data_IF_196445613465
#
_entry.id   IF_196445613465
#
_cell.length_a   1.000
_cell.length_b   1.000
_cell.length_c   1.000
_cell.angle_alpha   90.00
_cell.angle_beta   90.00
_cell.angle_gamma   90.00
#
_symmetry.space_group_name_H-M   'P 1'
#
loop_
_entity.id
_entity.type
_entity.pdbx_description
1 polymer ?
#
# COMPACT_ATOMS: atom_id res chain seq x y z
N UNK A 1 12.71 -23.13 5.68
CA UNK A 1 13.71 -22.88 5.00
C UNK A 1 13.43 -21.56 3.41
N UNK A 2 13.89 -20.42 3.59
CA UNK A 2 13.16 -19.39 2.72
C UNK A 2 14.54 -19.92 1.61
N UNK A 3 13.91 -20.30 0.67
CA UNK A 3 13.62 -20.64 -0.71
C UNK A 3 13.89 -19.30 -1.46
N UNK A 4 15.19 -18.73 -2.19
CA UNK A 4 15.67 -17.55 -2.91
C UNK A 4 14.88 -17.64 -3.97
N UNK A 5 13.55 -16.85 -3.82
CA UNK A 5 12.70 -16.74 -5.13
C UNK A 5 13.65 -16.46 -5.95
N UNK A 6 13.78 -17.56 -7.11
CA UNK A 6 14.68 -17.25 -8.28
C UNK A 6 13.85 -15.53 -9.31
N UNK A 7 15.13 -14.87 -9.66
CA UNK A 7 14.36 -13.83 -10.38
C UNK A 7 14.33 -14.58 -12.00
N UNK A 8 13.43 -15.19 -11.70
CA UNK A 8 12.57 -15.53 -13.30
C UNK A 8 12.02 -14.15 -13.64
N UNK A 9 13.04 -13.62 -14.50
CA UNK A 9 12.66 -12.73 -15.39
C UNK A 9 11.41 -12.89 -16.15
N UNK A 10 9.96 -13.23 -16.06
CA UNK A 10 9.25 -13.15 -16.73
C UNK A 10 9.16 -11.60 -17.14
N UNK A 11 9.23 -11.32 -18.70
CA UNK A 11 8.83 -9.75 -18.98
C UNK A 11 7.62 -9.85 -18.94
N UNK A 12 7.24 -9.42 -17.46
CA UNK A 12 5.92 -8.89 -17.29
C UNK A 12 5.10 -7.92 -18.00
N UNK A 13 5.15 -8.15 -18.85
CA UNK A 13 4.46 -6.95 -19.89
C UNK A 13 3.53 -6.26 -19.05
N UNK A 14 4.09 -5.05 -19.17
CA UNK A 14 3.34 -3.52 -18.16
C UNK A 14 2.38 -3.66 -18.75
N UNK A 15 0.87 -3.79 -17.56
CA UNK A 15 -0.15 -3.60 -18.18
C UNK A 15 -0.09 -2.23 -18.28
N UNK A 16 -1.15 -1.94 -19.27
CA UNK A 16 -1.54 -0.63 -19.46
C UNK A 16 -2.40 0.64 -18.92
N UNK A 17 -1.69 1.37 -18.26
CA UNK A 17 -2.48 2.26 -17.01
C UNK A 17 -2.86 3.20 -16.96
N UNK A 18 -2.58 3.81 -18.43
CA UNK A 18 -2.57 5.36 -19.23
C UNK A 18 -3.73 5.33 -20.30
N UNK A 19 -4.34 6.43 -20.55
CA UNK A 19 -4.92 6.96 -21.85
C UNK A 19 -4.46 8.12 -22.58
N UNK A 20 -4.19 8.34 -23.34
CA UNK A 20 -4.31 9.50 -24.22
C UNK A 20 -5.45 9.72 -25.10
N UNK A 21 -5.92 10.99 -24.99
CA UNK A 21 -6.93 12.03 -25.18
C UNK A 21 -6.48 12.80 -26.40
N UNK A 22 -6.86 12.66 -27.61
CA UNK A 22 -6.41 13.95 -28.73
C UNK A 22 -7.26 14.71 -29.62
N UNK A 23 -7.08 15.22 -29.82
CA UNK A 23 -8.10 16.36 -30.87
C UNK A 23 -8.78 17.16 -29.84
N UNK A 24 -8.24 17.79 -28.77
CA UNK A 24 -8.17 18.71 -27.54
C UNK A 24 -8.48 20.00 -28.00
N UNK A 25 -9.26 20.65 -27.36
CA UNK A 25 -9.01 22.34 -27.86
C UNK A 25 -7.76 22.51 -26.80
N UNK A 26 -6.91 23.69 -28.08
CA UNK A 26 -5.34 23.86 -27.47
C UNK A 26 -6.08 25.14 -26.48
N UNK A 27 -7.13 25.23 -25.68
CA UNK A 27 -7.44 25.99 -24.99
C UNK A 27 -7.86 25.49 -23.05
N UNK A 28 -8.12 23.78 -23.51
CA UNK A 28 -8.59 23.11 -22.61
C UNK A 28 -7.69 23.06 -21.50
N UNK A 29 -8.63 23.50 -20.07
CA UNK A 29 -8.11 23.26 -18.96
C UNK A 29 -7.98 21.65 -18.43
N UNK A 30 -7.20 21.45 -17.54
CA UNK A 30 -6.98 20.01 -17.22
C UNK A 30 -8.87 19.66 -16.79
N UNK A 31 -9.17 20.51 -15.67
CA UNK A 31 -10.88 20.46 -15.01
C UNK A 31 -11.58 19.51 -16.09
N UNK A 32 -11.66 20.19 -17.58
CA UNK A 32 -12.87 19.99 -17.81
C UNK A 32 -12.36 18.55 -18.69
N UNK A 33 -10.91 18.20 -18.94
CA UNK A 33 -10.67 16.57 -19.29
C UNK A 33 -11.24 15.88 -17.68
N UNK A 34 -11.05 16.13 -16.78
CA UNK A 34 -11.18 15.17 -15.60
C UNK A 34 -12.53 14.90 -14.96
N UNK A 35 -13.27 16.33 -15.11
CA UNK A 35 -14.90 16.39 -15.09
C UNK A 35 -16.05 15.24 -15.61
N UNK A 36 -14.86 14.81 -16.82
CA UNK A 36 -15.80 13.52 -17.58
C UNK A 36 -15.58 11.66 -17.51
N UNK A 37 -13.90 12.35 -16.47
CA UNK A 37 -13.64 10.86 -15.50
C UNK A 37 -14.55 10.35 -14.68
N UNK A 38 -15.23 9.26 -14.53
CA UNK A 38 -15.60 8.73 -13.60
C UNK A 38 -15.56 7.40 -12.81
N UNK A 39 -14.65 7.20 -13.75
CA UNK A 39 -13.64 5.54 -13.02
C UNK A 39 -12.32 5.79 -12.84
N UNK A 40 -11.74 6.32 -11.51
CA UNK A 40 -10.39 5.86 -11.12
C UNK A 40 -9.83 6.80 -10.58
N UNK A 41 -8.63 6.39 -9.79
CA UNK A 41 -7.95 6.54 -8.73
C UNK A 41 -6.75 7.24 -9.95
N UNK A 42 -6.97 8.64 -10.32
CA UNK A 42 -5.70 9.13 -11.23
C UNK A 42 -4.25 9.22 -10.12
N UNK A 43 -3.65 8.80 -11.21
CA UNK A 43 -1.85 9.00 -10.67
C UNK A 43 -1.41 10.34 -11.14
N UNK A 44 -1.40 11.01 -12.70
CA UNK A 44 -1.56 12.22 -12.82
C UNK A 44 -1.95 12.64 -14.43
N UNK A 45 -2.19 13.56 -14.27
CA UNK A 45 -2.71 14.27 -15.87
C UNK A 45 -2.14 15.14 -16.05
N UNK A 46 -2.03 15.62 -17.42
CA UNK A 46 -1.20 16.08 -18.18
C UNK A 46 -1.70 16.71 -19.26
N UNK A 47 -1.59 18.12 -20.11
CA UNK A 47 -2.01 18.71 -21.20
C UNK A 47 -1.02 19.18 -21.86
N UNK A 48 -0.68 18.31 -23.05
CA UNK A 48 0.35 18.78 -24.20
C UNK A 48 -0.28 19.02 -25.70
N UNK A 49 0.03 19.94 -26.02
CA UNK A 49 -0.35 20.28 -27.45
C UNK A 49 -2.06 19.55 -28.08
N UNK A 50 -3.18 19.98 -27.50
CA UNK A 50 -4.30 19.74 -27.61
C UNK A 50 -4.45 18.18 -27.54
N UNK A 51 -3.77 17.73 -26.43
CA UNK A 51 -3.89 15.95 -25.99
C UNK A 51 -3.74 15.96 -24.54
N UNK A 52 -4.56 14.98 -23.93
CA UNK A 52 -4.71 15.09 -22.44
C UNK A 52 -4.01 13.57 -22.04
N UNK A 53 -2.65 13.61 -21.22
CA UNK A 53 -2.65 12.21 -20.74
C UNK A 53 -2.98 11.75 -19.25
N UNK A 54 -3.85 10.82 -19.10
CA UNK A 54 -4.49 10.42 -17.50
C UNK A 54 -3.58 8.80 -17.21
N UNK A 55 -3.14 9.29 -16.27
CA UNK A 55 -2.53 7.90 -16.06
C UNK A 55 -3.36 7.98 -14.92
N UNK A 56 -3.50 6.09 -14.26
CA UNK A 56 -4.23 5.48 -13.42
C UNK A 56 -3.23 4.51 -12.47
N UNK A 57 -3.88 4.37 -11.34
CA UNK A 57 -3.21 3.41 -10.49
C UNK A 57 -4.12 1.93 -10.86
N UNK A 58 -4.91 1.52 -11.72
CA UNK A 58 -4.65 0.29 -11.89
C UNK A 58 -5.56 0.31 -13.21
N UNK A 59 -5.20 -1.00 -13.80
CA UNK A 59 -5.96 -1.18 -15.23
C UNK A 59 -7.23 -1.41 -15.06
N UNK A 60 -8.01 -1.83 -14.33
CA UNK A 60 -9.00 -1.65 -13.79
C UNK A 60 -10.05 -0.03 -13.81
N UNK A 61 -9.23 0.49 -13.32
CA UNK A 61 -9.86 1.78 -13.62
C UNK A 61 -10.14 2.50 -14.91
N UNK A 62 -8.27 2.11 -15.77
CA UNK A 62 -8.53 2.39 -17.22
C UNK A 62 -9.52 1.81 -17.83
N UNK A 63 -9.66 0.84 -17.68
CA UNK A 63 -10.74 -0.21 -18.93
C UNK A 63 -12.50 0.22 -18.26
N UNK A 64 -12.65 0.78 -17.12
CA UNK A 64 -13.86 1.04 -16.89
C UNK A 64 -13.75 2.55 -16.82
N UNK A 65 -12.95 3.60 -17.63
CA UNK A 65 -12.89 4.82 -18.23
C UNK A 65 -13.00 4.55 -19.42
N UNK A 66 -12.61 3.83 -20.22
CA UNK A 66 -12.54 3.25 -21.47
C UNK A 66 -14.24 3.04 -21.72
N UNK A 67 -15.01 2.60 -20.90
CA UNK A 67 -16.12 1.47 -21.48
C UNK A 67 -17.11 3.04 -21.50
N UNK A 68 -16.52 3.70 -20.32
CA UNK A 68 -17.60 5.28 -19.76
C UNK A 68 -17.29 6.22 -21.01
N UNK A 69 -16.65 5.97 -21.87
CA UNK A 69 -16.06 7.56 -23.01
C UNK A 69 -16.83 6.08 -24.02
N UNK A 70 -16.64 5.26 -24.09
CA UNK A 70 -17.37 4.65 -25.28
C UNK A 70 -19.02 4.85 -25.21
N UNK A 71 -19.63 4.72 -24.16
CA UNK A 71 -20.79 4.82 -23.76
C UNK A 71 -21.37 6.11 -24.30
N UNK A 72 -20.74 7.48 -23.36
CA UNK A 72 -21.39 8.61 -23.07
C UNK A 72 -21.05 9.22 -24.55
N UNK A 73 -20.16 9.28 -25.16
CA UNK A 73 -19.16 9.33 -26.93
C UNK A 73 -18.56 11.19 -25.84
N UNK A 74 -17.80 10.78 -24.61
CA UNK A 74 -17.40 11.94 -24.12
C UNK A 74 -15.78 12.37 -25.17
N UNK A 75 -15.43 11.39 -25.38
CA UNK A 75 -14.11 12.02 -26.40
C UNK A 75 -14.35 11.08 -27.50
N UNK A 76 -13.73 11.53 -28.76
CA UNK A 76 -13.52 10.89 -30.44
C UNK A 76 -12.62 9.90 -30.32
N UNK A 77 -11.17 10.66 -30.03
CA UNK A 77 -9.89 10.07 -30.27
C UNK A 77 -8.98 9.93 -29.31
N UNK A 78 -9.01 8.37 -29.33
CA UNK A 78 -8.46 8.39 -27.82
C UNK A 78 -7.00 7.42 -27.52
N UNK A 79 -5.83 6.99 -27.40
CA UNK A 79 -5.04 5.61 -27.32
C UNK A 79 -4.46 4.89 -25.99
N UNK A 80 -4.48 3.78 -25.18
CA UNK A 80 -3.96 3.56 -24.57
C UNK A 80 -2.16 3.44 -23.83
N UNK A 81 -1.55 3.63 -22.89
CA UNK A 81 -0.82 3.55 -23.07
C UNK A 81 0.04 2.68 -21.88
N UNK A 82 1.01 2.11 -21.85
CA UNK A 82 1.55 1.13 -20.77
C UNK A 82 2.51 2.47 -20.04
N UNK A 83 2.56 2.59 -18.18
CA UNK A 83 3.53 3.06 -17.36
C UNK A 83 3.95 2.45 -16.59
N UNK A 84 5.24 2.30 -16.25
CA UNK A 84 5.36 1.63 -14.78
C UNK A 84 4.60 2.70 -13.59
N UNK A 85 4.11 1.48 -12.46
CA UNK A 85 4.45 2.13 -11.23
C UNK A 85 4.76 2.34 -10.07
N UNK A 86 5.48 3.18 -9.86
CA UNK A 86 6.66 3.03 -8.63
C UNK A 86 5.90 2.36 -7.28
N UNK A 87 6.38 1.99 -6.98
CA UNK A 87 5.91 0.69 -5.73
C UNK A 87 5.58 1.84 -4.35
N UNK A 88 6.61 2.53 -4.26
CA UNK A 88 6.31 3.67 -2.63
C UNK A 88 5.39 4.57 -3.36
N UNK A 89 5.01 4.37 -4.44
CA UNK A 89 3.76 5.66 -5.15
C UNK A 89 2.38 4.96 -5.10
N UNK A 90 2.44 3.60 -5.35
CA UNK A 90 1.16 2.72 -4.93
C UNK A 90 0.64 2.61 -4.06
N UNK A 91 1.53 2.00 -2.82
CA UNK A 91 1.53 1.90 -1.63
C UNK A 91 1.14 3.26 -0.93
N UNK A 92 1.39 4.07 -1.12
CA UNK A 92 0.73 5.62 -0.26
C UNK A 92 -0.90 5.81 -0.58
N UNK A 93 -0.35 5.20 -2.10
CA UNK A 93 -2.32 5.40 -3.11
C UNK A 93 -3.01 4.66 -1.89
N UNK A 94 -2.64 3.11 -2.23
CA UNK A 94 -3.27 2.02 -1.74
C UNK A 94 -3.39 2.45 0.06
N UNK A 95 -2.88 3.57 0.69
CA UNK A 95 -3.04 4.18 2.00
C UNK A 95 -3.86 5.07 2.29
N UNK A 96 -4.70 5.30 0.93
CA UNK A 96 -5.27 6.55 0.66
C UNK A 96 -4.71 7.96 0.59
N UNK A 97 -3.57 8.49 -0.25
CA UNK A 97 -3.19 9.29 -0.51
C UNK A 97 -3.78 9.99 -2.24
N UNK A 98 -4.32 10.44 -2.28
CA UNK A 98 -5.26 11.00 -3.87
C UNK A 98 -3.86 12.19 -4.05
N UNK A 99 -4.68 12.87 -5.29
CA UNK A 99 -3.96 13.84 -5.77
C UNK A 99 -4.67 15.21 -5.15
N UNK A 100 -6.15 15.16 -4.45
CA UNK A 100 -6.83 16.23 -3.47
C UNK A 100 -6.01 16.56 -2.19
N UNK A 101 -5.98 17.48 -1.77
CA UNK A 101 -5.25 17.65 -0.48
C UNK A 101 -6.52 18.90 0.18
N UNK A 102 -6.67 18.54 1.32
CA UNK A 102 -7.79 19.61 2.43
C UNK A 102 -6.96 20.17 3.32
N UNK A 103 -6.91 21.35 3.58
CA UNK A 103 -6.42 21.83 4.99
C UNK A 103 -7.63 22.52 5.53
N UNK A 104 -7.99 22.34 7.18
CA UNK A 104 -8.57 22.41 7.68
C UNK A 104 -8.54 23.60 8.50
N UNK A 105 -9.91 24.32 8.86
CA UNK A 105 -9.19 25.45 9.88
C UNK A 105 -8.56 26.99 9.13
N UNK A 106 -9.11 27.31 8.00
CA UNK A 106 -7.79 27.65 7.09
C UNK A 106 -8.68 28.57 6.00
N UNK A 107 -9.93 29.46 7.32
CA UNK A 107 -10.69 30.42 6.56
C UNK A 107 -9.70 32.12 6.35
N UNK A 108 -9.54 32.65 5.26
CA UNK A 108 -8.51 33.65 5.00
C UNK A 108 -7.39 33.36 4.49
N UNK A 109 -7.07 31.91 4.55
CA UNK A 109 -5.59 31.36 3.93
C UNK A 109 -5.75 31.06 2.10
N UNK A 110 -6.59 31.09 1.57
CA UNK A 110 -7.11 30.76 0.06
C UNK A 110 -5.85 31.14 -0.80
N UNK A 111 -5.67 32.74 -0.83
CA UNK A 111 -4.50 33.24 -1.68
C UNK A 111 -3.28 32.66 -1.06
N UNK A 112 -3.00 32.72 0.17
CA UNK A 112 -1.75 32.05 0.56
C UNK A 112 -1.35 30.52 -0.02
N UNK A 113 -2.54 29.86 0.38
CA UNK A 113 -2.26 27.63 0.07
C UNK A 113 -2.12 28.02 -1.56
N UNK A 114 -2.85 28.91 -2.12
CA UNK A 114 -2.75 28.77 -3.65
C UNK A 114 -1.35 28.76 -4.03
N UNK A 115 -0.41 30.34 -3.89
CA UNK A 115 0.59 30.41 -3.98
C UNK A 115 1.64 29.66 -3.49
N UNK A 116 1.51 28.94 -2.50
CA UNK A 116 2.40 27.96 -1.72
C UNK A 116 2.08 26.65 -2.84
N UNK A 117 1.00 26.33 -3.01
CA UNK A 117 0.99 25.00 -3.62
C UNK A 117 1.31 24.79 -5.04
N UNK A 118 1.71 26.23 -5.67
CA UNK A 118 2.20 26.53 -6.97
C UNK A 118 3.99 25.85 -6.97
N UNK A 119 4.53 26.24 -5.92
CA UNK A 119 5.53 25.93 -5.35
C UNK A 119 6.23 24.53 -5.91
N UNK A 120 4.81 23.53 -5.69
CA UNK A 120 5.53 22.02 -5.86
C UNK A 120 4.68 21.61 -7.15
N UNK A 121 4.07 22.38 -7.66
CA UNK A 121 3.69 21.65 -9.07
C UNK A 121 2.37 22.35 -9.63
N UNK A 122 2.06 21.74 -10.64
CA UNK A 122 0.77 22.28 -11.19
C UNK A 122 -0.47 21.98 -10.73
N UNK A 123 -1.96 22.76 -10.29
CA UNK A 123 -3.13 22.42 -9.58
C UNK A 123 -4.06 23.01 -10.75
N UNK A 124 -5.45 21.87 -10.47
CA UNK A 124 -5.90 22.03 -11.49
C UNK A 124 -6.99 23.19 -11.17
N UNK A 125 -7.02 22.96 -9.09
CA UNK A 125 -7.86 24.27 -8.41
C UNK A 125 -7.59 24.14 -7.39
N UNK A 126 -8.22 25.53 -6.65
CA UNK A 126 -7.72 25.35 -5.65
C UNK A 126 -9.05 26.10 -4.48
N UNK A 127 -9.95 25.92 -4.02
CA UNK A 127 -11.28 25.79 -3.68
C UNK A 127 -11.27 26.19 -2.02
N UNK A 128 -11.82 27.22 -1.20
CA UNK A 128 -12.72 27.53 -0.23
C UNK A 128 -14.22 26.91 0.24
N UNK A 129 -14.14 26.21 1.12
CA UNK A 129 -15.22 25.11 1.25
C UNK A 129 -15.11 24.98 2.68
N UNK A 130 -16.41 24.74 3.15
CA UNK A 130 -16.99 25.06 4.89
C UNK A 130 -16.01 25.37 5.48
N UNK A 131 -14.86 26.60 5.32
CA UNK A 131 -14.05 27.22 6.51
C UNK A 131 -12.29 26.45 6.32
N UNK A 132 -12.19 24.97 4.84
CA UNK A 132 -11.68 24.43 4.81
C UNK A 132 -11.00 25.26 3.11
N UNK A 133 -9.27 24.91 3.20
CA UNK A 133 -9.12 25.17 1.70
C UNK A 133 -8.68 23.54 1.15
N UNK A 134 -8.97 23.38 -0.08
CA UNK A 134 -8.97 22.09 -0.88
C UNK A 134 -8.20 22.38 -2.00
N UNK A 135 -6.82 21.80 -2.29
CA UNK A 135 -5.92 22.01 -3.39
C UNK A 135 -6.25 20.82 -4.07
N UNK A 136 -6.41 21.07 -5.26
CA UNK A 136 -6.88 19.38 -6.13
C UNK A 136 -5.00 19.59 -7.08
N UNK A 137 -4.22 18.96 -6.92
CA UNK A 137 -3.25 18.63 -7.99
C UNK A 137 -3.21 18.10 -9.45
N UNK A 138 -2.49 18.29 -10.16
CA UNK A 138 -2.72 17.21 -11.27
C UNK A 138 -2.02 16.03 -10.98
N UNK A 139 -0.84 15.99 -9.65
CA UNK A 139 -0.38 14.73 -9.73
C UNK A 139 -0.07 14.55 -8.57
N UNK A 140 -0.38 12.76 -7.89
CA UNK A 140 -0.41 12.71 -6.69
C UNK A 140 0.65 12.92 -6.35
N UNK A 141 2.05 12.61 -6.67
CA UNK A 141 3.69 13.00 -6.31
C UNK A 141 3.83 13.71 -5.74
N UNK A 142 2.77 15.39 -6.15
CA UNK A 142 3.07 16.52 -5.86
C UNK A 142 2.34 16.91 -4.88
N UNK A 143 0.83 16.06 -4.34
CA UNK A 143 0.09 16.50 -3.28
C UNK A 143 0.81 15.57 -2.24
N UNK A 144 1.67 15.06 -2.43
CA UNK A 144 2.29 13.85 -1.29
C UNK A 144 3.44 14.75 -0.86
N UNK A 145 4.11 15.79 -1.89
CA UNK A 145 5.35 16.35 -1.31
C UNK A 145 4.97 17.76 -0.28
N UNK A 146 3.66 17.93 -0.80
CA UNK A 146 3.13 19.29 -0.21
C UNK A 146 2.50 18.58 0.61
N UNK A 147 1.58 17.56 1.18
CA UNK A 147 1.45 16.98 2.50
C UNK A 147 2.61 16.62 3.45
N UNK A 148 3.74 16.33 2.63
CA UNK A 148 4.82 15.96 4.02
C UNK A 148 5.75 17.11 4.52
N UNK A 149 5.48 18.61 3.54
CA UNK A 149 6.08 19.86 4.03
C UNK A 149 5.19 20.79 4.96
N UNK A 150 3.46 20.41 4.92
CA UNK A 150 2.72 21.08 5.67
C UNK A 150 2.71 20.19 7.17
N UNK A 151 3.06 18.77 6.78
CA UNK A 151 2.81 17.80 7.88
C UNK A 151 4.19 17.76 8.99
N UNK A 152 5.20 18.46 8.51
CA UNK A 152 6.04 18.90 9.46
C UNK A 152 6.05 20.24 10.32
N UNK A 153 4.59 21.29 9.04
CA UNK A 153 4.98 22.17 10.28
C UNK A 153 3.86 22.37 11.32
N UNK A 154 4.52 22.68 12.26
CA UNK A 154 3.74 22.83 13.66
C UNK A 154 2.44 23.45 13.10
N UNK A 155 1.74 24.52 12.71
CA UNK A 155 0.73 25.10 12.22
C UNK A 155 -0.02 24.53 11.41
N UNK A 156 -0.04 23.18 10.98
CA UNK A 156 -0.82 22.50 9.86
C UNK A 156 -0.57 21.18 10.33
N UNK A 157 0.34 20.74 10.94
CA UNK A 157 0.29 19.26 11.07
C UNK A 157 -1.26 18.58 11.62
N UNK A 158 -1.96 19.27 12.13
CA UNK A 158 -2.94 18.43 12.45
C UNK A 158 -4.41 18.90 11.67
N UNK A 159 -3.94 19.85 10.93
CA UNK A 159 -4.97 20.11 10.00
C UNK A 159 -5.19 19.68 8.82
N UNK A 160 -3.65 19.34 8.16
CA UNK A 160 -4.14 18.39 6.82
C UNK A 160 -4.44 17.15 6.55
N UNK A 161 -4.97 16.54 5.42
CA UNK A 161 -5.22 14.90 4.76
C UNK A 161 -5.25 15.46 3.95
N UNK A 162 -5.41 14.58 2.93
CA UNK A 162 -5.93 14.10 1.75
C UNK A 162 -7.32 14.18 1.61
N UNK A 163 -7.86 14.22 0.92
CA UNK A 163 -9.32 15.09 0.35
C UNK A 163 -9.64 13.92 -0.81
N UNK A 164 -10.52 13.08 -0.87
CA UNK A 164 -11.69 12.35 -1.84
C UNK A 164 -11.06 13.03 -3.40
N UNK A 165 -10.40 12.18 -4.21
CA UNK A 165 -10.52 12.79 -5.62
C UNK A 165 -11.82 12.41 -6.18
N UNK A 166 -12.58 13.53 -6.87
CA UNK A 166 -13.58 14.01 -7.59
C UNK A 166 -13.59 12.52 -9.11
N UNK A 167 -13.15 12.09 -9.78
CA UNK A 167 -12.48 11.28 -10.34
C UNK A 167 -12.47 9.64 -10.10
N UNK A 168 -12.36 9.68 -8.62
CA UNK A 168 -12.63 7.95 -7.38
C UNK A 168 -13.96 7.64 -7.55
N UNK A 169 -14.66 6.69 -7.86
CA UNK A 169 -15.41 5.64 -7.55
C UNK A 169 -16.82 6.68 -8.00
N UNK A 170 -16.94 7.40 -8.70
CA UNK A 170 -18.52 8.53 -8.96
C UNK A 170 -19.73 7.24 -9.51
N UNK A 171 -19.54 6.20 -9.97
CA UNK A 171 -20.42 5.31 -10.13
C UNK A 171 -20.17 3.38 -9.75
N UNK A 172 -19.08 2.92 -9.44
CA UNK A 172 -18.93 1.76 -8.67
C UNK A 172 -20.00 1.38 -7.71
N UNK A 173 -21.08 2.12 -7.39
CA UNK A 173 -21.68 1.75 -6.65
C UNK A 173 -23.07 1.36 -7.24
N UNK A 174 -23.00 1.39 -8.13
CA UNK A 174 -24.48 0.84 -9.14
C UNK A 174 -24.12 -0.02 -10.23
N UNK A 175 -22.82 -0.61 -10.75
CA UNK A 175 -22.75 -1.40 -11.33
C UNK A 175 -22.49 -2.98 -10.56
N UNK A 176 -23.95 -3.63 -10.87
CA UNK A 176 -24.26 -5.15 -10.37
C UNK A 176 -23.54 -6.02 -10.64
N UNK A 177 -22.43 -5.47 -11.82
CA UNK A 177 -21.56 -6.99 -12.51
C UNK A 177 -20.22 -7.65 -12.03
N UNK A 178 -20.24 -7.32 -10.81
CA UNK A 178 -18.59 -7.77 -9.70
C UNK A 178 -19.40 -8.50 -8.48
N UNK A 179 -18.87 -9.25 -8.39
CA UNK A 179 -19.18 -9.85 -6.91
C UNK A 179 -19.01 -8.66 -5.64
N UNK A 180 -20.14 -8.34 -4.97
CA UNK A 180 -20.18 -7.34 -4.14
C UNK A 180 -18.54 -7.41 -3.18
N UNK A 181 -18.40 -8.85 -2.91
CA UNK A 181 -17.84 -9.05 -2.20
C UNK A 181 -16.03 -8.70 -2.30
N UNK A 182 -15.62 -8.67 -3.68
CA UNK A 182 -14.02 -8.11 -3.78
C UNK A 182 -13.97 -6.54 -3.63
N UNK A 183 -15.27 -5.55 -3.52
CA UNK A 183 -15.16 -4.31 -3.93
C UNK A 183 -14.96 -3.46 -2.28
N UNK A 184 -15.22 -4.33 -0.92
CA UNK A 184 -15.17 -3.99 -0.07
C UNK A 184 -13.68 -3.54 0.41
N UNK A 185 -13.67 -2.57 0.45
CA UNK A 185 -12.29 -1.68 0.51
C UNK A 185 -11.73 -1.79 2.45
N UNK A 186 -12.22 -2.39 2.95
CA UNK A 186 -11.33 -3.33 4.31
C UNK A 186 -10.19 -4.10 3.61
N UNK A 187 -8.97 -3.53 4.65
CA UNK A 187 -7.61 -3.94 4.36
C UNK A 187 -7.34 -4.81 5.62
N UNK A 188 -8.56 -4.77 6.90
CA UNK A 188 -8.25 -5.37 8.31
C UNK A 188 -8.77 -6.95 7.82
N UNK A 189 -8.09 -8.17 8.52
CA UNK A 189 -8.55 -9.46 8.70
C UNK A 189 -7.92 -9.73 10.05
N UNK A 190 -9.54 -10.31 10.80
CA UNK A 190 -9.40 -10.64 12.11
C UNK A 190 -8.87 -12.15 11.98
N UNK A 191 -8.09 -12.38 12.98
CA UNK A 191 -7.73 -13.88 13.57
C UNK A 191 -7.71 -14.20 14.58
N UNK A 192 -9.06 -15.34 14.84
CA UNK A 192 -9.41 -15.54 16.37
C UNK A 192 -8.20 -16.99 16.43
N UNK A 193 -8.96 -17.32 17.89
CA UNK A 193 -8.29 -18.82 18.60
C UNK A 193 -6.40 -18.94 18.36
N UNK A 194 -5.72 -17.48 18.90
CA UNK A 194 -4.57 -17.23 19.16
C UNK A 194 -4.35 -17.83 20.25
N UNK A 195 -3.77 -18.72 20.94
CA UNK A 195 -2.91 -19.32 21.18
C UNK A 195 -2.03 -18.57 22.03
N UNK A 196 -1.45 -18.89 23.60
CA UNK A 196 -0.39 -18.33 24.06
C UNK A 196 0.96 -17.95 23.66
N UNK A 197 1.07 -19.42 23.02
CA UNK A 197 2.43 -19.89 22.73
C UNK A 197 2.63 -19.40 21.11
N UNK A 198 1.82 -18.94 20.43
CA UNK A 198 1.50 -18.50 18.85
C UNK A 198 2.53 -17.41 19.29
N UNK A 199 3.70 -16.72 18.37
CA UNK A 199 4.23 -15.93 18.37
C UNK A 199 3.79 -15.07 17.31
N UNK A 200 3.84 -13.64 16.71
CA UNK A 200 4.34 -12.71 16.10
C UNK A 200 4.83 -13.38 14.81
N UNK A 201 5.74 -14.25 14.65
CA UNK A 201 6.56 -14.64 13.66
C UNK A 201 5.35 -15.92 12.74
N UNK A 202 5.28 -16.45 14.00
CA UNK A 202 3.72 -17.79 13.92
C UNK A 202 2.83 -17.31 12.95
N UNK A 203 2.24 -16.08 13.09
CA UNK A 203 1.50 -15.34 12.43
C UNK A 203 1.64 -14.97 10.93
N UNK A 204 2.61 -14.21 11.09
CA UNK A 204 2.87 -13.73 9.63
C UNK A 204 3.79 -14.97 8.57
N UNK A 205 4.02 -16.08 9.17
CA UNK A 205 4.34 -17.18 8.25
C UNK A 205 3.05 -17.86 7.68
N UNK A 206 2.16 -17.22 7.98
CA UNK A 206 0.49 -18.31 7.31
C UNK A 206 -0.21 -16.86 6.53
N UNK A 207 0.33 -15.53 7.31
CA UNK A 207 -0.14 -13.97 6.17
C UNK A 207 0.38 -14.16 4.70
N UNK A 208 -0.40 -13.82 3.98
CA UNK A 208 0.22 -14.11 2.08
C UNK A 208 -0.52 -13.25 1.99
N UNK A 209 -0.01 -12.73 0.49
CA UNK A 209 -0.64 -12.10 -0.56
C UNK A 209 -0.66 -10.59 -0.72
N UNK A 210 0.41 -9.96 0.03
CA UNK A 210 0.77 -8.47 -0.10
C UNK A 210 1.66 -7.87 1.11
N UNK A 211 2.01 -6.48 1.13
CA UNK A 211 2.70 -6.23 2.32
C UNK A 211 1.64 -5.49 3.21
N UNK A 212 2.25 -6.40 4.43
CA UNK A 212 1.27 -5.69 5.52
C UNK A 212 1.65 -4.45 6.50
N UNK A 213 0.86 -3.07 6.61
CA UNK A 213 1.13 -2.45 7.55
C UNK A 213 1.26 -2.51 9.12
N UNK A 214 0.42 -3.78 9.95
CA UNK A 214 0.53 -3.97 11.15
C UNK A 214 -0.06 -5.51 11.53
N UNK A 215 0.83 -5.62 12.45
CA UNK A 215 -0.38 -7.11 13.36
C UNK A 215 -0.41 -5.96 15.08
N UNK A 216 -1.69 -6.68 15.07
CA UNK A 216 -2.28 -6.03 16.46
C UNK A 216 -2.69 -7.20 17.49
N UNK A 217 -1.98 -7.62 18.34
CA UNK A 217 -2.09 -9.13 18.80
C UNK A 217 -3.01 -8.75 20.30
N UNK A 218 -3.86 -9.43 20.42
CA UNK A 218 -4.64 -8.96 21.74
C UNK A 218 -4.61 -10.52 22.49
N UNK A 219 -3.39 -10.70 23.29
CA UNK A 219 -3.81 -11.71 23.93
C UNK A 219 -4.55 -12.32 25.12
N UNK A 220 -5.15 -11.34 25.61
CA UNK A 220 -6.26 -11.44 26.48
C UNK A 220 -7.60 -11.94 26.06
N UNK A 221 -8.20 -11.43 24.61
CA UNK A 221 -9.31 -11.72 24.08
C UNK A 221 -8.40 -12.79 22.69
N UNK A 222 -7.21 -13.74 23.02
CA UNK A 222 -6.64 -14.99 21.95
C UNK A 222 -7.30 -14.08 20.59
N UNK A 223 -6.92 -13.10 20.02
CA UNK A 223 -6.95 -12.41 18.63
C UNK A 223 -5.80 -11.68 18.31
N UNK A 224 -5.69 -11.33 16.95
CA UNK A 224 -5.01 -10.27 15.83
C UNK A 224 -6.18 -10.26 15.41
N UNK A 225 -5.28 -8.94 14.77
CA UNK A 225 -5.68 -7.81 13.80
C UNK A 225 -4.95 -7.78 12.63
N UNK A 226 -4.55 -8.37 11.40
CA UNK A 226 -3.70 -7.59 10.34
C UNK A 226 -4.11 -6.68 9.38
N UNK A 227 -3.78 -5.26 9.79
CA UNK A 227 -3.75 -4.71 8.17
C UNK A 227 -2.55 -4.43 6.99
N UNK A 228 -3.60 -4.97 6.12
CA UNK A 228 -2.79 -5.19 4.86
C UNK A 228 -2.34 -3.70 4.23
N UNK A 229 -1.65 -3.46 3.15
CA UNK A 229 -1.16 -1.87 2.43
C UNK A 229 -2.37 -1.80 1.47
N UNK A 230 -3.02 -3.46 0.65
CA UNK A 230 -3.72 -3.52 -0.36
C UNK A 230 -5.03 -4.01 0.46
N UNK A 231 -6.19 -3.11 0.11
CA UNK A 231 -7.69 -3.88 0.69
C UNK A 231 -7.62 -4.90 0.22
N UNK A 232 -7.18 -5.32 -1.55
CA UNK A 232 -7.64 -6.44 -2.47
C UNK A 232 -6.58 -7.79 -1.85
N UNK A 233 -5.49 -7.77 -1.40
CA UNK A 233 -4.70 -8.87 -0.52
C UNK A 233 -5.10 -8.77 0.27
N UNK A 234 -5.95 -8.35 1.24
CA UNK A 234 -6.47 -8.52 2.60
C UNK A 234 -7.68 -9.37 1.71
N UNK A 235 -8.65 -8.84 0.99
CA UNK A 235 -9.52 -10.17 0.66
C UNK A 235 -9.44 -11.42 -0.39
N UNK A 236 -8.29 -11.58 -1.18
CA UNK A 236 -7.54 -12.54 -1.98
C UNK A 236 -6.92 -13.52 -0.30
N UNK A 237 -6.56 -13.13 0.42
CA UNK A 237 -5.66 -13.75 1.80
C UNK A 237 -6.82 -14.30 2.39
N UNK A 238 -7.87 -13.49 2.66
CA UNK A 238 -9.56 -14.13 3.35
C UNK A 238 -9.50 -15.24 2.97
N UNK A 239 -10.33 -14.69 1.56
CA UNK A 239 -10.72 -15.98 0.52
C UNK A 239 -10.01 -17.42 0.31
N UNK A 240 -8.43 -17.09 0.07
CA UNK A 240 -7.53 -18.62 0.57
C UNK A 240 -7.78 -18.88 1.66
N UNK A 241 -7.96 -18.10 3.01
CA UNK A 241 -7.76 -18.94 4.73
C UNK A 241 -9.41 -19.54 4.27
N UNK A 242 -9.84 -18.94 3.90
CA UNK A 242 -11.80 -19.63 3.90
C UNK A 242 -11.74 -21.19 3.30
N UNK A 243 -10.83 -21.01 2.21
CA UNK A 243 -11.08 -22.46 1.30
C UNK A 243 -9.90 -23.29 2.32
N UNK A 244 -8.83 -22.94 2.38
CA UNK A 244 -7.83 -23.70 2.84
C UNK A 244 -7.56 -24.12 4.03
N UNK A 245 -8.41 -23.76 4.81
CA UNK A 245 -7.72 -23.63 6.64
C UNK A 245 -6.33 -22.64 6.74
N UNK A 246 -6.85 -21.48 7.70
CA UNK A 246 -5.40 -20.91 7.95
C UNK A 246 -5.11 -22.13 9.47
N UNK A 247 -3.66 -22.11 9.06
CA UNK A 247 -3.38 -23.10 10.33
C UNK A 247 -1.52 -22.97 10.44
N UNK A 248 -1.71 -22.61 11.66
CA UNK A 248 -0.38 -22.84 12.28
C UNK A 248 0.32 -24.01 12.43
N UNK A 249 1.55 -24.31 12.10
CA UNK A 249 2.13 -25.80 12.41
C UNK A 249 3.15 -25.02 13.54
N UNK A 250 3.29 -25.49 14.84
CA UNK A 250 4.55 -25.28 15.33
C UNK A 250 5.17 -26.69 16.01
N UNK A 251 6.72 -26.48 15.81
CA UNK A 251 7.32 -27.28 16.01
C UNK A 251 7.59 -27.37 17.73
N UNK A 252 8.04 -28.09 18.22
CA UNK A 252 7.89 -28.22 19.84
C UNK A 252 9.13 -29.32 19.84
N UNK A 253 10.21 -29.36 20.02
CA UNK A 253 10.90 -29.84 20.82
C UNK A 253 10.47 -30.87 22.40
N UNK A 254 10.63 -31.75 21.86
CA UNK A 254 10.82 -32.40 23.56
C UNK A 254 11.50 -33.40 23.79
N UNK A 255 12.04 -33.81 25.52
CA UNK A 255 12.80 -35.51 25.68
C UNK A 255 12.48 -36.24 24.48
N UNK A 256 11.31 -36.62 24.04
CA UNK A 256 10.82 -37.80 23.24
C UNK A 256 10.63 -37.33 21.66
N UNK A 257 11.73 -36.43 21.11
CA UNK A 257 11.51 -35.97 19.77
C UNK A 257 10.62 -34.28 19.41
N UNK A 258 10.68 -34.14 18.15
CA UNK A 258 10.19 -32.83 17.89
C UNK A 258 8.53 -33.45 17.28
N UNK A 259 7.82 -32.60 17.85
CA UNK A 259 6.25 -32.25 17.74
C UNK A 259 6.22 -31.77 17.39
N UNK A 260 4.99 -31.42 16.54
CA UNK A 260 4.02 -30.78 16.01
C UNK A 260 2.94 -30.53 16.28
N UNK A 261 2.38 -29.43 17.09
CA UNK A 261 1.28 -28.54 17.87
C UNK A 261 0.81 -27.87 16.02
N UNK A 262 -0.79 -28.32 15.62
CA UNK A 262 -1.58 -27.87 14.43
C UNK A 262 -2.58 -26.72 15.66
N UNK A 263 -2.35 -25.37 15.23
CA UNK A 263 -3.57 -24.52 15.86
C UNK A 263 -4.18 -24.07 14.70
N UNK A 264 -5.55 -24.37 13.94
CA UNK A 264 -6.33 -24.06 13.75
C UNK A 264 -7.08 -22.23 13.95
N UNK A 265 -6.80 -21.21 12.70
CA UNK A 265 -7.20 -19.79 13.04
C UNK A 265 -8.49 -19.96 12.53
N UNK A 266 -9.53 -18.70 13.15
CA UNK A 266 -10.66 -18.28 12.49
C UNK A 266 -10.36 -17.11 12.14
N UNK A 267 -10.54 -17.59 10.75
CA UNK A 267 -10.81 -15.70 9.82
C UNK A 267 -11.60 -15.72 9.30
N UNK A 268 -11.27 -14.39 9.69
CA UNK A 268 -12.63 -13.47 9.23
C UNK A 268 -12.46 -11.92 8.76
N UNK A 269 -13.41 -11.01 8.23
CA UNK A 269 -12.94 -9.35 8.25
C UNK A 269 -12.95 -8.78 9.51
N UNK A 270 -12.02 -7.88 9.16
CA UNK A 270 -12.13 -7.36 10.51
C UNK A 270 -12.64 -6.09 10.87
N UNK A 271 -12.22 -4.92 11.75
CA UNK A 271 -12.98 -3.73 12.03
C UNK A 271 -11.85 -3.09 11.10
N UNK A 272 -12.53 -2.44 10.02
CA UNK A 272 -11.96 -1.39 9.49
C UNK A 272 -11.09 -0.10 10.09
N UNK A 273 -9.81 -0.17 9.93
CA UNK A 273 -8.81 0.66 10.79
C UNK A 273 -8.29 2.26 9.85
N UNK A 274 -8.49 3.44 10.19
CA UNK A 274 -8.11 4.36 9.55
C UNK A 274 -6.61 4.60 9.58
N UNK A 275 -5.91 4.75 8.38
CA UNK A 275 -4.53 4.74 7.88
C UNK A 275 -3.97 6.19 8.68
N UNK A 276 -3.22 6.20 9.64
CA UNK A 276 -2.30 7.46 10.15
C UNK A 276 -1.87 8.36 8.56
N UNK A 277 -2.33 9.83 8.85
CA UNK A 277 -1.41 10.62 7.41
C UNK A 277 -0.15 10.35 7.76
N UNK A 278 0.59 9.89 8.90
CA UNK A 278 2.26 9.74 8.78
C UNK A 278 2.11 8.55 7.81
N UNK A 279 1.58 7.26 8.50
CA UNK A 279 1.54 6.00 7.63
C UNK A 279 1.81 6.49 5.82
N UNK A 280 0.88 6.83 5.43
CA UNK A 280 0.51 7.44 3.93
C UNK A 280 2.32 7.60 4.02
N UNK A 281 2.45 8.64 4.27
CA UNK A 281 4.07 9.81 3.97
C UNK A 281 5.11 8.76 4.15
N UNK A 282 4.75 7.90 5.36
CA UNK A 282 5.78 6.60 5.21
C UNK A 282 6.14 5.52 4.18
N UNK A 283 4.47 5.36 3.34
CA UNK A 283 4.92 4.38 2.60
C UNK A 283 5.34 5.13 1.43
N UNK A 284 5.18 6.23 1.11
CA UNK A 284 5.41 7.12 0.53
C UNK A 284 7.18 7.78 0.01
N UNK A 285 7.82 7.34 1.43
CA UNK A 285 9.33 6.87 1.58
C UNK A 285 9.96 5.76 1.29
N UNK A 286 8.85 4.68 0.81
CA UNK A 286 9.72 3.18 0.82
C UNK A 286 9.14 2.64 1.47
N UNK A 287 8.77 3.16 2.61
CA UNK A 287 8.64 2.03 3.90
C UNK A 287 7.99 0.92 3.81
N UNK A 288 8.31 -0.46 4.59
CA UNK A 288 7.52 -1.31 4.74
C UNK A 288 8.23 -1.91 5.91
N UNK A 289 8.08 -2.96 6.28
CA UNK A 289 7.80 -3.72 7.84
C UNK A 289 9.44 -4.30 8.08
N UNK A 290 9.90 -4.29 6.65
CA UNK A 290 10.91 -4.29 6.78
C UNK A 290 12.13 -3.66 6.61
N UNK A 291 13.58 -3.82 7.41
CA UNK A 291 14.60 -3.71 6.91
C UNK A 291 15.98 -4.44 6.48
N UNK A 292 16.95 -4.09 5.35
CA UNK A 292 17.21 -4.43 4.66
C UNK A 292 18.73 -3.18 5.22
N UNK A 293 20.02 -4.52 5.71
CA UNK A 293 21.06 -4.12 5.76
C UNK A 293 22.12 -5.08 5.38
N UNK A 294 22.72 -3.97 4.66
CA UNK A 294 24.06 -4.60 3.71
C UNK A 294 25.04 -4.22 3.73
N UNK A 295 26.90 -4.69 3.02
CA UNK A 295 27.39 -4.34 3.62
C UNK A 295 28.16 -4.59 4.85
N UNK A 296 29.16 -4.97 5.31
CA UNK A 296 29.88 -5.62 6.56
C UNK A 296 29.24 -6.34 7.39
N UNK A 297 27.66 -7.24 7.06
CA UNK A 297 26.64 -7.67 7.92
C UNK A 297 27.47 -9.09 8.85
N UNK A 298 28.48 -9.89 8.31
CA UNK A 298 28.98 -10.58 8.89
C UNK A 298 29.73 -10.92 9.86
N UNK A 299 29.62 -9.61 10.40
CA UNK A 299 30.17 -8.88 11.88
C UNK A 299 28.79 -8.57 13.40
N UNK A 300 27.72 -9.10 12.37
CA UNK A 300 26.33 -8.78 13.01
C UNK A 300 25.76 -10.06 13.95
N UNK A 301 25.38 -9.62 15.14
CA UNK A 301 24.49 -10.91 16.18
C UNK A 301 23.36 -10.30 15.86
N UNK A 302 22.64 -11.26 16.32
CA UNK A 302 21.12 -11.64 16.46
C UNK A 302 20.65 -10.54 17.81
N UNK A 303 21.76 -10.74 18.91
CA UNK A 303 22.12 -9.77 20.46
C UNK A 303 22.04 -8.40 19.94
N UNK A 304 22.93 -7.91 19.14
CA UNK A 304 23.15 -6.14 18.89
C UNK A 304 21.97 -6.22 17.93
N UNK A 305 21.70 -6.82 17.29
CA UNK A 305 20.32 -6.44 16.02
C UNK A 305 18.96 -6.07 17.36
N UNK A 306 18.62 -6.94 18.34
CA UNK A 306 17.98 -6.93 19.12
C UNK A 306 17.89 -5.60 20.05
N UNK A 307 18.90 -5.90 20.90
CA UNK A 307 19.08 -4.45 21.67
C UNK A 307 19.43 -3.18 20.13
N UNK A 308 19.68 -2.85 19.43
CA UNK A 308 20.03 -1.46 18.48
C UNK A 308 18.62 -1.29 18.32
N UNK A 309 17.42 -2.16 17.20
CA UNK A 309 16.06 -2.38 16.74
C UNK A 309 15.24 -2.74 17.73
N UNK A 310 15.16 -3.09 18.75
CA UNK A 310 14.38 -3.41 19.25
C UNK A 310 13.71 -2.20 20.13
N UNK A 311 14.75 -1.01 20.56
CA UNK A 311 14.31 0.51 20.77
C UNK A 311 13.26 1.32 20.41
N UNK A 312 12.85 0.98 19.07
CA UNK A 312 11.69 1.22 18.39
C UNK A 312 10.46 0.82 17.97
N UNK A 313 9.83 -1.12 18.43
CA UNK A 313 9.28 -1.69 18.61
C UNK A 313 9.50 -2.90 18.53
N UNK A 314 8.48 -3.98 18.43
CA UNK A 314 8.72 -4.92 18.36
C UNK A 314 9.53 -5.99 17.34
N UNK A 315 10.35 -7.03 17.05
CA UNK A 315 10.75 -7.54 16.23
C UNK A 315 10.37 -8.52 15.93
N UNK A 316 9.41 -8.77 14.87
CA UNK A 316 9.12 -10.19 14.12
C UNK A 316 9.75 -11.34 13.77
N UNK A 317 11.36 -10.82 13.38
CA UNK A 317 12.23 -11.69 12.75
C UNK A 317 13.63 -11.20 12.93
N UNK A 318 14.77 -11.50 12.88
CA UNK A 318 15.87 -11.26 11.95
C UNK A 318 16.11 -12.37 11.65
N UNK A 319 16.75 -12.00 10.12
CA UNK A 319 17.02 -13.27 8.86
C UNK A 319 18.54 -12.64 8.43
N UNK A 320 19.24 -13.39 8.70
CA UNK A 320 20.96 -13.23 8.22
C UNK A 320 20.67 -14.40 6.80
N UNK A 321 20.95 -13.55 6.16
CA UNK A 321 21.45 -13.91 4.13
C UNK A 321 22.96 -14.43 4.20
N UNK A 322 23.36 -15.08 4.78
CA UNK A 322 25.20 -15.21 5.28
C UNK A 322 25.51 -15.06 3.41
N UNK A 323 24.84 -15.89 2.37
CA UNK A 323 25.83 -16.05 1.15
C UNK A 323 25.81 -14.56 0.27
N UNK A 324 24.67 -13.61 0.69
CA UNK A 324 24.44 -12.50 0.15
C UNK A 324 24.85 -11.61 0.94
N UNK A 325 25.66 -11.57 2.52
CA UNK A 325 26.12 -11.01 3.81
C UNK A 325 25.53 -9.65 3.43
N UNK A 326 23.94 -10.18 4.03
CA UNK A 326 22.87 -9.22 3.81
C UNK A 326 21.72 -9.96 5.46
N UNK A 327 20.96 -9.03 6.13
CA UNK A 327 20.04 -9.03 7.40
C UNK A 327 19.38 -8.53 6.71
N UNK A 328 17.92 -9.08 6.87
CA UNK A 328 16.89 -8.64 7.03
C UNK A 328 16.25 -8.56 8.55
N UNK A 329 15.66 -7.08 9.18
CA UNK A 329 14.92 -7.16 10.48
C UNK A 329 13.37 -6.98 10.13
N UNK A 330 12.65 -7.99 10.51
CA UNK A 330 11.20 -7.43 10.30
C UNK A 330 10.67 -6.96 11.47
N UNK A 331 9.48 -6.12 11.43
CA UNK A 331 8.78 -5.26 13.01
C UNK A 331 7.70 -5.80 12.45
N UNK A 332 6.60 -5.67 13.80
CA UNK A 332 5.47 -6.41 13.54
C UNK A 332 4.49 -4.75 12.90
N UNK A 333 5.30 -3.86 12.58
CA UNK A 333 4.59 -2.58 12.00
C UNK A 333 5.72 -1.13 11.58
N UNK A 334 4.79 -0.83 10.27
CA UNK A 334 5.43 -0.22 9.40
C UNK A 334 6.04 0.86 10.11
N UNK A 335 5.39 1.38 11.09
CA UNK A 335 6.15 2.86 11.88
C UNK A 335 7.08 2.48 12.45
N UNK A 336 7.66 1.92 13.15
CA UNK A 336 8.66 1.00 14.03
C UNK A 336 9.57 0.72 12.84
N UNK A 337 9.41 0.04 11.68
CA UNK A 337 10.39 -0.17 10.76
C UNK A 337 11.02 1.38 10.16
N UNK A 338 10.42 2.51 9.58
CA UNK A 338 10.53 3.80 9.53
C UNK A 338 11.45 4.74 10.47
N UNK A 339 10.86 4.35 11.86
CA UNK A 339 11.70 5.52 12.69
C UNK A 339 13.29 4.71 12.92
N UNK A 340 13.05 3.06 13.03
CA UNK A 340 14.80 3.08 12.96
C UNK A 340 14.92 2.94 11.92
N UNK A 341 14.62 3.00 10.41
CA UNK A 341 15.44 3.75 9.57
C UNK A 341 16.14 5.14 9.68
N UNK A 342 14.88 5.78 10.08
CA UNK A 342 15.76 7.33 10.21
C UNK A 342 16.18 7.78 11.18
N UNK A 343 16.31 6.61 12.31
CA UNK A 343 17.48 6.97 13.20
C UNK A 343 18.65 6.42 12.92
N UNK A 344 18.58 4.87 12.80
CA UNK A 344 20.11 4.41 12.99
C UNK A 344 20.69 4.49 11.02
N UNK A 345 20.30 5.22 10.10
CA UNK A 345 21.02 5.95 9.06
C UNK A 345 21.67 6.92 8.72
N UNK A 346 21.34 7.89 10.40
CA UNK A 346 21.73 8.83 10.84
C UNK A 346 23.10 8.33 11.74
N UNK A 347 22.91 7.50 12.48
CA UNK A 347 23.37 7.07 13.77
C UNK A 347 25.03 6.72 12.73
N UNK A 348 26.70 7.26 13.81
CA UNK A 348 27.55 7.52 13.17
C UNK A 348 27.75 6.06 12.60
N UNK A 349 27.94 4.79 13.81
CA UNK A 349 28.28 3.96 13.69
C UNK A 349 27.49 3.01 12.58
N UNK A 350 26.57 2.70 12.29
CA UNK A 350 25.66 2.07 11.36
C UNK A 350 25.61 2.62 10.12
N UNK A 351 26.15 3.94 9.85
CA UNK A 351 26.04 4.78 8.37
C UNK A 351 27.28 4.35 8.11
N UNK A 352 28.70 4.26 8.83
CA UNK A 352 29.66 4.53 8.59
C UNK A 352 30.03 2.31 8.12
N UNK A 353 29.35 1.62 8.38
CA UNK A 353 29.82 -0.07 8.37
C UNK A 353 28.80 -0.55 7.48
N UNK A 354 27.68 0.09 7.29
CA UNK A 354 25.99 -0.21 6.62
C UNK A 354 25.33 0.40 6.03
N UNK A 355 24.93 -0.33 4.78
CA UNK A 355 24.06 0.17 3.83
C UNK A 355 21.91 -0.57 4.44
N UNK A 356 21.88 0.65 4.92
CA UNK A 356 20.15 0.50 5.00
C UNK A 356 19.13 0.98 4.39
N UNK A 357 18.68 0.49 3.97
CA UNK A 357 17.19 0.70 3.19
C UNK A 357 16.17 -0.41 3.54
N UNK A 358 15.22 -0.14 2.77
CA UNK A 358 13.65 -0.83 3.26
C UNK A 358 13.61 -2.46 2.44
N UNK A 359 13.52 -3.45 3.06
CA UNK A 359 13.26 -4.63 2.30
C UNK A 359 11.83 -4.44 1.87
N UNK A 360 11.49 -5.90 1.10
CA UNK A 360 10.10 -6.28 0.76
C UNK A 360 9.51 -6.80 2.29
N UNK A 361 8.34 -7.00 2.28
CA UNK A 361 7.99 -7.45 3.13
C UNK A 361 7.78 -9.16 2.93
N UNK A 362 8.10 -10.09 3.82
CA UNK A 362 7.40 -11.26 3.40
C UNK A 362 6.45 -11.79 3.16
N UNK A 363 5.32 -11.09 3.78
CA UNK A 363 3.98 -12.05 3.53
C UNK A 363 3.66 -11.15 1.72
N UNK A 364 4.46 -10.72 1.54
CA UNK A 364 4.62 -10.25 -0.28
C UNK A 364 5.04 -11.42 -1.27
N UNK A 365 5.39 -12.33 -0.36
CA UNK A 365 6.64 -13.53 -1.05
C UNK A 365 5.68 -14.03 -2.14
N UNK A 366 4.72 -14.70 -1.26
CA UNK A 366 3.36 -15.10 -2.30
C UNK A 366 2.22 -14.13 -2.91
N UNK A 367 2.30 -13.83 -3.79
CA UNK A 367 1.74 -12.77 -4.68
C UNK A 367 -0.30 -12.86 -4.71
N UNK A 368 -0.55 -12.06 -4.36
CA UNK A 368 -1.96 -11.96 -4.88
C UNK A 368 -2.21 -12.49 -5.76
N UNK A 369 -1.82 -12.33 -6.90
CA UNK A 369 -2.62 -13.20 -8.26
C UNK A 369 -2.10 -15.11 -8.28
N UNK A 370 -1.19 -15.35 -7.54
CA UNK A 370 -0.76 -16.41 -7.14
C UNK A 370 -2.20 -17.42 -6.13
N UNK A 371 -1.69 -16.53 -5.12
CA UNK A 371 -3.24 -16.66 -4.01
C UNK A 371 -4.96 -16.78 -4.91
N UNK A 372 -5.10 -15.78 -6.00
CA UNK A 372 -5.83 -15.89 -6.43
C UNK A 372 -6.22 -16.79 -7.23
N UNK A 373 -5.33 -17.28 -8.37
CA UNK A 373 -4.71 -18.83 -9.01
C UNK A 373 -5.28 -19.80 -8.15
N UNK A 374 -4.97 -19.85 -6.92
CA UNK A 374 -5.11 -21.15 -5.91
C UNK A 374 -6.78 -20.47 -5.89
N UNK A 375 -7.19 -19.80 -5.48
CA UNK A 375 -8.53 -20.16 -4.78
C UNK A 375 -9.79 -20.47 -5.94
N UNK A 376 -9.32 -20.00 -7.25
CA UNK A 376 -10.48 -20.03 -8.68
C UNK A 376 -10.41 -21.16 -9.05
N UNK A 377 -8.47 -21.89 -8.98
CA UNK A 377 -9.05 -23.42 -9.28
C UNK A 377 -9.59 -24.55 -8.19
N UNK A 378 -9.49 -24.00 -6.97
CA UNK A 378 -10.25 -25.18 -5.71
C UNK A 378 -11.68 -24.55 -6.38
N UNK A 379 -12.03 -23.39 -6.34
CA UNK A 379 -13.14 -23.09 -6.65
C UNK A 379 -13.81 -24.19 -7.89
N UNK A 380 -13.39 -24.45 -8.61
CA UNK A 380 -13.52 -24.77 -10.23
C UNK A 380 -13.00 -26.72 -9.90
N UNK A 381 -12.76 -27.04 -8.83
CA UNK A 381 -12.57 -28.60 -8.52
C UNK A 381 -13.53 -28.94 -7.94
N UNK A 382 -13.87 -27.92 -6.82
CA UNK A 382 -15.05 -28.26 -6.29
C UNK A 382 -16.75 -28.40 -7.13
N UNK A 383 -16.98 -27.84 -7.85
CA UNK A 383 -17.78 -27.12 -8.66
C UNK A 383 -17.97 -28.95 -9.96
N UNK A 384 -17.01 -29.24 -10.06
CA UNK A 384 -17.17 -30.73 -10.62
C UNK A 384 -17.49 -31.81 -9.59
N UNK A 385 -17.33 -31.81 -8.53
CA UNK A 385 -17.70 -33.07 -7.51
C UNK A 385 -19.74 -32.99 -7.19
#
# INVERSE_FOLDING_TARGET
MYTPMNRKNSKDEILPRGIVINELPLTIKPSEVLNKINYGSIESCSITDGSATLIFFSYLDLYLTIKDIQQNNSFTSYYVVSTPIKYNLRNAHLCGATRCVMISDSIGLLDQITSNSMLFGETDEVISENGNVIVKFLEIKTALKFVKKYHSDVQYRNKISFYPDPCSNKKYVQNSFLDSSFYVKNRTIYLGGIHSDISPEDIFNVVKGGDVLSLKLLRDKKCAFVDFINYHSANVFLAYSLLNDCTINKKIESNNGINTIQYKLKVSRGIETTVPLITVLQCFAGATRAILLSNNCETLTTKKLLEDFGKYGEIEMINFIKVKKIVFINFMNINDSYNAFQHLKNDIEYKEKYRITFGRDRCSNETMDELMRSVIKKKMDDSKT
#
